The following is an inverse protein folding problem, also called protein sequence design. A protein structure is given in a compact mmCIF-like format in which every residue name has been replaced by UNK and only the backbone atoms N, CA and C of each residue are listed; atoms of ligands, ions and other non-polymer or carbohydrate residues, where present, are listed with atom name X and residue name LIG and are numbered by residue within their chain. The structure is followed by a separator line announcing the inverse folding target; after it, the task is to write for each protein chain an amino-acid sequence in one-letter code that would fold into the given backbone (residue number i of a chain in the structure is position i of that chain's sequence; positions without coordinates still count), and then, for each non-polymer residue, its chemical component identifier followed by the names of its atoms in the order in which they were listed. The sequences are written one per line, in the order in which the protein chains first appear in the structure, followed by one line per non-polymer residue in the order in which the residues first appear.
data_IF_317881810299
#
_entry.id   IF_317881810299
#
_cell.length_a   1.000
_cell.length_b   1.000
_cell.length_c   1.000
_cell.angle_alpha   90.00
_cell.angle_beta   90.00
_cell.angle_gamma   90.00
#
_symmetry.space_group_name_H-M   'P 1'
#
loop_
_entity.id
_entity.type
_entity.pdbx_description
1 polymer ?
#
# COMPACT_ATOMS: atom_id res chain seq x y z
N UNK A 1 -19.17 3.17 6.44
CA UNK A 1 -18.66 3.71 5.53
C UNK A 1 -19.34 3.90 4.45
N UNK A 2 -18.75 5.46 4.11
CA UNK A 2 -19.88 6.27 3.27
C UNK A 2 -20.09 6.30 1.50
N UNK A 3 -19.11 5.09 1.41
CA UNK A 3 -19.37 4.75 -0.02
C UNK A 3 -20.46 3.67 -0.47
N UNK A 4 -20.66 2.90 0.55
CA UNK A 4 -21.85 1.61 0.12
C UNK A 4 -23.24 2.32 -0.24
N UNK A 5 -23.73 4.12 0.75
CA UNK A 5 -24.58 4.59 -0.30
C UNK A 5 -24.38 5.39 -1.43
N UNK A 6 -23.19 5.44 -1.96
CA UNK A 6 -22.96 6.23 -3.47
C UNK A 6 -22.91 5.15 -4.44
N UNK A 7 -22.88 3.91 -4.18
CA UNK A 7 -22.86 2.68 -5.38
C UNK A 7 -24.62 2.30 -5.63
N UNK A 8 -24.70 2.52 -6.59
CA UNK A 8 -26.30 2.01 -7.17
C UNK A 8 -26.40 0.62 -6.88
N UNK A 9 -27.34 -0.32 -6.51
CA UNK A 9 -27.65 -1.45 -5.91
C UNK A 9 -26.56 -2.31 -6.96
N UNK A 10 -26.27 -3.40 -6.59
CA UNK A 10 -25.34 -4.54 -7.27
C UNK A 10 -23.71 -3.57 -8.24
N UNK A 11 -23.48 -2.37 -7.77
CA UNK A 11 -22.12 -1.38 -7.92
C UNK A 11 -21.21 -2.36 -7.49
N UNK A 12 -20.43 -2.17 -7.80
CA UNK A 12 -18.54 -2.64 -7.90
C UNK A 12 -17.97 -1.84 -6.97
N UNK A 13 -17.31 -2.11 -6.08
CA UNK A 13 -16.49 -1.41 -5.27
C UNK A 13 -14.82 -2.29 -5.60
N UNK A 14 -14.00 -1.30 -6.26
CA UNK A 14 -12.31 -2.13 -6.51
C UNK A 14 -11.71 -1.21 -5.91
N UNK A 15 -11.02 -1.39 -4.69
CA UNK A 15 -9.89 -0.22 -4.75
C UNK A 15 -8.34 -1.18 -4.03
N UNK A 16 -7.04 -0.72 -4.27
CA UNK A 16 -5.93 -1.27 -3.49
C UNK A 16 -5.50 -0.10 -2.58
N UNK A 17 -4.86 -0.80 -1.62
CA UNK A 17 -4.49 0.04 -0.34
C UNK A 17 -3.16 -0.85 0.24
N UNK A 18 -1.75 -0.09 0.99
CA UNK A 18 -0.99 -0.88 1.87
C UNK A 18 -1.69 -0.73 2.61
N UNK A 19 -1.22 -1.98 3.59
CA UNK A 19 -1.71 -3.03 4.29
C UNK A 19 -0.45 -3.00 5.22
N UNK A 20 -0.94 -3.15 6.53
CA UNK A 20 -0.23 -4.35 7.47
C UNK A 20 0.32 -5.32 7.10
N UNK A 21 1.51 -5.74 6.88
CA UNK A 21 1.84 -7.30 6.72
C UNK A 21 1.63 -7.97 8.04
N UNK A 22 2.51 -9.26 8.09
CA UNK A 22 2.12 -10.03 9.36
C UNK A 22 3.08 -9.76 10.07
N UNK A 23 4.70 -9.56 9.97
CA UNK A 23 5.67 -9.07 10.50
C UNK A 23 5.32 -7.99 11.40
N UNK A 24 6.31 -7.76 12.76
CA UNK A 24 5.74 -6.65 14.01
C UNK A 24 6.71 -5.54 13.54
N UNK A 25 5.91 -4.33 13.11
CA UNK A 25 6.42 -3.10 12.61
C UNK A 25 7.86 -2.67 13.30
N UNK A 26 9.17 -2.26 12.33
CA UNK A 26 10.20 -1.80 12.81
C UNK A 26 9.85 -0.98 13.42
N UNK A 27 11.05 0.24 14.09
CA UNK A 27 11.16 1.17 15.06
C UNK A 27 11.11 2.37 13.54
N UNK A 28 11.85 2.08 12.24
CA UNK A 28 12.28 3.22 11.28
C UNK A 28 10.41 3.12 10.39
N UNK A 29 9.72 1.73 10.60
CA UNK A 29 8.27 1.72 9.70
C UNK A 29 7.85 2.77 10.71
N UNK A 30 7.62 2.86 11.89
CA UNK A 30 6.37 3.83 12.98
C UNK A 30 7.09 5.27 12.89
N UNK A 31 7.99 5.23 13.46
CA UNK A 31 8.73 6.77 12.98
C UNK A 31 8.39 7.44 11.49
N UNK A 32 8.70 6.61 10.07
CA UNK A 32 7.78 6.64 8.91
C UNK A 32 6.36 7.21 9.06
N UNK A 33 4.95 5.76 9.45
CA UNK A 33 4.25 6.37 9.82
C UNK A 33 3.60 7.21 10.33
N UNK A 34 4.29 8.17 11.22
CA UNK A 34 3.63 9.02 11.91
C UNK A 34 4.35 10.27 10.66
N UNK A 35 4.84 10.07 10.22
CA UNK A 35 5.04 11.22 9.30
C UNK A 35 3.64 11.41 8.47
N UNK A 36 3.05 10.96 7.72
CA UNK A 36 1.80 9.90 6.90
C UNK A 36 0.47 10.17 8.11
N UNK A 37 0.50 10.37 9.36
CA UNK A 37 -0.50 10.52 9.87
C UNK A 37 -1.55 11.70 9.08
N UNK A 38 -2.46 11.38 8.88
CA UNK A 38 -3.70 10.23 9.77
C UNK A 38 -3.61 8.93 8.64
N UNK A 39 -2.78 8.86 7.76
CA UNK A 39 -2.81 6.84 7.06
C UNK A 39 -1.94 6.09 7.89
N UNK A 40 -2.50 5.33 9.03
CA UNK A 40 -2.16 4.22 9.42
C UNK A 40 -2.34 3.03 8.63
N UNK A 41 -1.62 2.13 8.01
CA UNK A 41 -2.37 0.66 7.32
C UNK A 41 -2.82 -0.21 8.79
N UNK A 42 -3.66 -0.60 7.59
CA UNK A 42 -4.44 -1.81 8.42
C UNK A 42 -4.16 -3.27 8.06
N UNK A 43 -4.70 -3.95 8.49
CA UNK A 43 -4.76 -5.50 8.41
C UNK A 43 -5.36 -5.80 7.17
N UNK A 44 -5.77 -7.00 6.46
CA UNK A 44 -6.82 -7.49 5.46
C UNK A 44 -8.24 -7.69 5.91
N UNK A 45 -8.20 -8.04 7.24
CA UNK A 45 -8.91 -8.76 8.24
C UNK A 45 -9.85 -7.09 8.21
N UNK A 46 -9.11 -6.38 9.02
CA UNK A 46 -10.03 -5.31 9.64
C UNK A 46 -10.57 -3.99 8.28
N UNK A 47 -10.16 -4.22 7.13
CA UNK A 47 -10.34 -4.22 5.91
C UNK A 47 -11.79 -4.67 6.00
N UNK A 48 -11.84 -6.04 5.97
CA UNK A 48 -12.79 -6.77 5.34
C UNK A 48 -14.25 -6.65 6.07
N UNK A 49 -13.90 -7.09 7.07
CA UNK A 49 -14.66 -6.41 9.06
C UNK A 49 -15.35 -4.73 8.51
N UNK A 50 -14.54 -3.96 8.28
CA UNK A 50 -15.40 -2.92 7.69
C UNK A 50 -15.91 -2.86 6.63
N UNK A 51 -15.70 -3.28 5.71
CA UNK A 51 -16.92 -3.87 4.37
C UNK A 51 -18.54 -4.43 4.85
N UNK A 52 -17.57 -5.38 5.50
CA UNK A 52 -18.99 -6.65 5.94
C UNK A 52 -20.08 -5.33 7.04
N UNK A 53 -19.35 -4.95 7.96
CA UNK A 53 -19.93 -4.28 8.96
C UNK A 53 -20.93 -2.60 8.35
N UNK A 54 -20.47 -2.20 6.82
CA UNK A 54 -20.55 -1.42 5.78
C UNK A 54 -22.07 -1.77 4.85
N UNK A 55 -22.55 -3.20 4.91
CA UNK A 55 -23.26 -4.10 4.41
C UNK A 55 -23.07 -4.19 3.05
N UNK A 56 -21.67 -4.36 2.25
CA UNK A 56 -21.17 -4.54 1.39
C UNK A 56 -21.22 -6.33 1.56
N UNK A 57 -21.15 -6.79 0.69
CA UNK A 57 -21.31 -8.32 0.12
C UNK A 57 -20.26 -8.95 -1.04
N UNK A 58 -19.71 -10.60 -1.24
CA UNK A 58 -19.37 -10.60 -2.49
C UNK A 58 -17.71 -10.02 -2.18
N UNK A 59 -17.23 -9.68 -0.65
CA UNK A 59 -16.14 -9.30 -0.38
C UNK A 59 -15.07 -10.46 -0.83
N UNK A 60 -14.07 -10.13 -1.67
CA UNK A 60 -12.79 -10.76 -1.64
C UNK A 60 -11.43 -9.66 -1.46
N UNK A 61 -10.62 -10.35 -0.99
CA UNK A 61 -9.38 -9.45 -0.86
C UNK A 61 -8.19 -10.71 -0.61
N UNK A 62 -6.93 -10.00 -1.59
CA UNK A 62 -5.93 -10.61 -2.18
C UNK A 62 -4.78 -9.95 -1.74
N UNK A 63 -3.67 -10.57 -0.98
CA UNK A 63 -2.63 -10.06 -0.38
C UNK A 63 -1.30 -9.76 -1.89
N UNK A 64 -1.18 -8.57 -2.32
CA UNK A 64 -0.64 -8.65 -3.49
C UNK A 64 0.92 -8.47 -3.31
N UNK A 65 1.99 -8.42 -1.94
CA UNK A 65 2.95 -8.34 -1.39
C UNK A 65 3.63 -8.73 -2.54
N UNK A 66 4.04 -9.60 -2.63
CA UNK A 66 5.44 -10.54 -3.90
C UNK A 66 4.60 -9.89 -5.12
N UNK A 67 3.70 -9.35 -5.59
CA UNK A 67 3.43 -8.04 -6.78
C UNK A 67 4.52 -7.07 -6.39
N UNK A 68 3.88 -6.48 -5.36
CA UNK A 68 4.60 -5.43 -5.22
C UNK A 68 5.77 -5.13 -4.60
N UNK A 69 6.71 -6.35 -4.35
CA UNK A 69 7.77 -6.30 -4.14
C UNK A 69 8.50 -6.16 -5.36
N UNK A 70 8.12 -6.78 -6.76
CA UNK A 70 8.64 -7.36 -8.03
C UNK A 70 8.56 -5.23 -8.54
N UNK A 71 7.51 -5.12 -8.27
CA UNK A 71 7.03 -3.60 -8.85
C UNK A 71 8.31 -3.28 -8.30
N UNK A 72 8.01 -2.59 -7.19
CA UNK A 72 9.36 -1.86 -6.45
C UNK A 72 10.28 -2.51 -7.12
N UNK A 73 11.19 -3.92 -7.13
CA UNK A 73 12.48 -4.30 -7.32
C UNK A 73 12.46 -3.61 -8.94
N UNK A 74 11.52 -3.52 -10.07
CA UNK A 74 11.66 -3.47 -11.17
C UNK A 74 11.93 -1.57 -11.44
N UNK A 75 11.20 -0.71 -10.26
CA UNK A 75 11.28 0.73 -10.11
C UNK A 75 13.17 1.18 -9.94
N UNK A 76 13.47 0.82 -8.68
CA UNK A 76 14.89 0.52 -8.74
C UNK A 76 15.58 0.32 -9.49
N UNK A 77 15.15 -0.76 -10.27
CA UNK A 77 17.16 -0.53 -11.34
C UNK A 77 16.13 0.58 -12.56
N UNK A 78 14.99 0.88 -12.49
CA UNK A 78 14.85 2.28 -13.67
C UNK A 78 15.56 3.70 -13.39
N UNK A 79 14.93 3.74 -11.69
CA UNK A 79 16.07 5.03 -11.05
C UNK A 79 17.45 4.95 -11.09
N UNK A 80 17.84 3.64 -11.08
CA UNK A 80 19.10 3.51 -10.87
C UNK A 80 20.17 3.72 -12.61
N UNK A 81 18.96 3.55 -13.43
CA UNK A 81 19.77 3.57 -15.30
C UNK A 81 19.57 4.86 -15.60
N UNK A 82 18.42 5.54 -14.40
CA UNK A 82 18.51 6.84 -15.17
C UNK A 82 19.31 7.88 -14.47
N UNK A 83 19.65 8.96 -15.64
CA UNK A 83 20.77 9.78 -14.70
C UNK A 83 20.31 11.18 -14.09
N UNK A 84 20.56 11.60 -12.86
CA UNK A 84 20.15 12.97 -11.85
C UNK A 84 20.05 14.04 -12.60
N UNK A 85 20.44 14.15 -13.99
CA UNK A 85 20.19 15.75 -14.51
C UNK A 85 18.61 15.42 -15.07
N UNK A 86 17.83 14.49 -15.48
CA UNK A 86 16.66 14.23 -16.23
C UNK A 86 15.39 14.39 -14.58
N UNK A 87 15.71 14.90 -13.67
CA UNK A 87 15.07 14.68 -12.74
C UNK A 87 14.53 15.83 -11.65
N UNK A 88 15.36 17.07 -12.29
CA UNK A 88 15.28 18.25 -12.24
C UNK A 88 15.54 19.12 -10.53
N UNK A 89 16.26 17.93 -9.65
CA UNK A 89 16.92 18.43 -8.62
C UNK A 89 17.41 16.54 -7.99
N UNK A 90 18.80 17.05 -7.71
CA UNK A 90 19.22 15.41 -7.28
C UNK A 90 19.04 15.18 -6.12
N UNK A 91 18.76 16.26 -5.26
CA UNK A 91 18.41 15.84 -3.54
C UNK A 91 16.68 15.32 -3.67
N UNK A 92 16.16 15.75 -4.45
CA UNK A 92 14.62 14.76 -4.60
C UNK A 92 14.85 13.63 -4.96
N UNK A 93 16.05 12.94 -6.30
CA UNK A 93 16.09 11.64 -6.55
C UNK A 93 16.85 11.18 -5.48
N UNK A 94 17.83 11.61 -4.64
CA UNK A 94 18.57 10.75 -3.44
C UNK A 94 17.32 10.11 -2.65
N UNK A 95 16.88 11.19 -2.12
CA UNK A 95 15.63 10.89 -0.83
C UNK A 95 14.24 10.16 -1.60
N UNK A 96 14.11 9.88 -2.70
CA UNK A 96 13.22 9.19 -3.66
C UNK A 96 13.63 7.48 -3.63
N UNK A 97 15.21 7.65 -3.92
CA UNK A 97 15.70 6.39 -3.74
C UNK A 97 15.67 5.60 -2.34
N UNK A 98 16.05 6.40 -1.51
CA UNK A 98 16.32 5.87 -0.11
C UNK A 98 14.81 5.69 0.26
N UNK A 99 14.24 6.16 0.52
CA UNK A 99 12.55 5.83 0.32
C UNK A 99 11.90 4.85 0.26
N UNK A 100 12.57 4.11 -1.18
CA UNK A 100 12.23 3.00 -2.38
C UNK A 100 12.80 1.85 -1.66
N UNK A 101 13.94 1.94 -1.23
CA UNK A 101 14.90 1.22 -0.48
C UNK A 101 14.51 0.39 0.90
N UNK A 102 14.38 1.52 1.53
CA UNK A 102 12.97 1.68 2.57
C UNK A 102 12.01 0.62 3.08
N UNK A 103 11.03 1.03 1.80
CA UNK A 103 9.73 0.42 1.64
C UNK A 103 10.33 -1.36 1.09
N UNK A 104 11.08 -1.73 0.54
CA UNK A 104 11.56 -2.38 0.48
C UNK A 104 11.84 -4.06 1.56
N UNK A 105 12.95 -2.94 2.16
CA UNK A 105 12.84 -3.72 3.60
C UNK A 105 11.86 -3.89 4.16
N UNK A 106 10.66 -2.95 4.64
CA UNK A 106 9.73 -3.22 5.33
C UNK A 106 8.83 -3.99 4.22
N UNK A 107 8.79 -4.61 3.00
CA UNK A 107 8.13 -5.15 2.17
C UNK A 107 8.49 -6.96 2.39
N UNK A 108 10.31 -6.85 2.32
CA UNK A 108 10.65 -7.98 2.73
C UNK A 108 10.74 -8.50 4.21
N UNK A 109 10.29 -7.85 4.95
CA UNK A 109 10.58 -7.84 6.45
C UNK A 109 9.26 -8.18 6.70
N UNK A 110 8.11 -8.14 5.62
CA UNK A 110 6.67 -8.35 6.09
C UNK A 110 5.66 -7.57 6.48
N UNK A 111 6.53 -6.18 7.16
CA UNK A 111 5.93 -5.31 7.81
C UNK A 111 4.79 -4.36 7.15
N UNK A 112 4.89 -4.23 5.89
CA UNK A 112 4.06 -3.47 5.25
C UNK A 112 3.96 -4.46 3.80
N UNK A 113 2.38 -4.15 3.38
CA UNK A 113 1.96 -5.61 2.35
C UNK A 113 1.04 -4.54 1.15
N UNK A 114 0.86 -4.87 -0.22
CA UNK A 114 -0.20 -4.07 -0.80
C UNK A 114 -1.71 -5.18 -1.07
N UNK A 115 -2.17 -4.88 -0.86
CA UNK A 115 -4.06 -5.66 -0.98
C UNK A 115 -5.09 -5.00 -2.06
N UNK A 116 -5.52 -6.07 -2.39
CA UNK A 116 -6.54 -5.49 -3.60
C UNK A 116 -7.82 -5.87 -2.48
N UNK A 117 -8.88 -5.36 -2.58
CA UNK A 117 -10.16 -5.43 -2.19
C UNK A 117 -11.47 -5.11 -3.43
N UNK A 118 -12.47 -5.92 -2.65
CA UNK A 118 -13.57 -6.21 -4.07
C UNK A 118 -14.66 -6.16 -3.28
N UNK A 119 -15.96 -5.90 -3.64
CA UNK A 119 -17.25 -5.75 -2.73
C UNK A 119 -18.27 -5.27 -3.90
N UNK A 120 -19.09 -6.05 -3.79
CA UNK A 120 -20.34 -5.53 -3.82
C UNK A 120 -21.20 -5.42 -2.81
N UNK A 121 -22.53 -3.55 -3.76
CA UNK A 121 -23.63 -3.20 -2.62
C UNK A 121 -24.74 -4.36 -2.83
#
# INVERSE_FOLDING_TARGET
MFLQKWLRPGGLLFYTDIISGSGQPSGSLLDYLETLKPCSPSTIETYTQAMQSSGFKNISSDNCGLQWEKICEDDLKIFASTSGESLGDEMNHANMRDLWLKKMEWINAKELSWAVFKANK
#
